data_IF_671232340605
#
_entry.id   IF_671232340605
#
_cell.length_a   1.000
_cell.length_b   1.000
_cell.length_c   1.000
_cell.angle_alpha   90.00
_cell.angle_beta   90.00
_cell.angle_gamma   90.00
#
_symmetry.space_group_name_H-M   'P 1'
#
loop_
_entity.id
_entity.type
_entity.pdbx_description
1 polymer ?
#
# COMPACT_ATOMS: atom_id res chain seq x y z
N UNK A 1 14.10 -0.13 17.53
CA UNK A 1 14.07 -0.09 16.09
C UNK A 1 15.26 1.01 16.03
N UNK A 2 16.75 0.70 16.48
CA UNK A 2 17.87 1.40 16.40
C UNK A 2 17.96 1.68 14.57
N UNK A 3 18.27 3.25 14.20
CA UNK A 3 19.04 3.16 13.15
C UNK A 3 20.37 2.83 12.75
N UNK A 4 20.75 1.96 12.26
CA UNK A 4 22.36 1.51 11.70
C UNK A 4 22.89 2.25 10.71
N UNK A 5 22.77 2.51 9.41
CA UNK A 5 22.93 3.83 8.47
C UNK A 5 21.51 4.09 7.94
N UNK A 6 21.51 5.58 7.17
CA UNK A 6 20.71 5.97 6.24
C UNK A 6 21.17 6.58 5.15
N UNK A 7 21.10 6.61 3.85
CA UNK A 7 21.01 7.46 2.52
C UNK A 7 20.50 8.57 2.58
N UNK A 8 20.95 10.04 2.48
CA UNK A 8 19.80 11.46 2.43
C UNK A 8 19.52 11.35 1.24
N UNK A 9 19.74 10.90 0.23
CA UNK A 9 19.78 11.28 -1.28
C UNK A 9 21.14 10.73 -2.45
N UNK A 10 20.65 11.31 -3.22
CA UNK A 10 22.17 10.99 -4.82
C UNK A 10 21.86 11.95 -5.50
N UNK A 11 23.23 12.42 -6.06
CA UNK A 11 23.72 13.19 -6.76
C UNK A 11 23.32 14.99 -6.83
N UNK A 12 22.73 15.72 -6.85
CA UNK A 12 22.71 17.11 -6.68
C UNK A 12 22.15 16.71 -4.59
N UNK A 13 20.99 15.99 -4.92
CA UNK A 13 20.28 15.67 -3.75
C UNK A 13 21.26 15.02 -2.29
N UNK A 14 22.47 14.85 -2.50
CA UNK A 14 23.70 14.01 -1.95
C UNK A 14 23.52 15.33 -0.58
N UNK A 15 23.93 14.27 0.72
CA UNK A 15 23.74 14.83 1.89
C UNK A 15 25.06 16.15 2.16
N UNK A 16 24.34 17.41 2.37
CA UNK A 16 25.24 18.18 2.64
C UNK A 16 25.21 18.87 4.18
N UNK A 17 25.73 20.02 4.55
CA UNK A 17 25.95 20.26 5.77
C UNK A 17 24.73 21.07 5.99
N UNK A 18 23.64 20.71 7.06
CA UNK A 18 21.99 20.95 7.38
C UNK A 18 21.30 21.18 5.86
N UNK A 19 21.70 20.36 4.65
CA UNK A 19 20.57 20.14 3.89
C UNK A 19 20.02 19.32 4.03
N UNK A 20 18.29 19.09 3.12
CA UNK A 20 17.55 18.47 3.16
C UNK A 20 17.55 16.89 3.27
N UNK A 21 16.98 16.19 4.15
CA UNK A 21 17.47 14.34 4.39
C UNK A 21 16.24 13.96 4.01
N UNK A 22 16.30 13.17 2.65
CA UNK A 22 14.95 12.47 2.07
C UNK A 22 14.94 11.28 3.28
N UNK A 23 16.06 11.04 4.26
CA UNK A 23 14.98 9.89 4.63
C UNK A 23 14.40 9.91 6.17
N UNK A 24 14.44 11.43 6.65
CA UNK A 24 14.41 11.51 7.86
C UNK A 24 12.93 12.48 7.60
N UNK A 25 13.32 13.51 6.90
CA UNK A 25 12.40 14.68 6.69
C UNK A 25 11.61 14.75 5.63
N UNK A 26 11.34 13.97 4.58
CA UNK A 26 10.66 13.52 3.32
C UNK A 26 9.28 13.55 3.97
N UNK A 27 8.30 14.30 3.30
CA UNK A 27 6.89 13.72 3.27
C UNK A 27 6.60 13.26 1.78
N UNK A 28 6.24 12.48 1.81
CA UNK A 28 5.51 11.62 0.39
C UNK A 28 4.60 10.83 1.19
N UNK A 29 3.38 10.30 0.35
CA UNK A 29 2.29 9.69 0.59
C UNK A 29 3.08 7.96 0.13
N UNK A 30 3.26 6.98 1.28
CA UNK A 30 3.44 5.63 1.81
C UNK A 30 2.97 5.42 0.01
N UNK A 31 1.58 5.11 -0.40
CA UNK A 31 0.91 4.49 -1.16
C UNK A 31 0.82 2.97 -0.67
N UNK A 32 0.77 1.98 -1.78
CA UNK A 32 0.84 0.25 -1.04
C UNK A 32 1.17 -0.21 -0.30
N UNK A 33 2.59 0.61 0.23
CA UNK A 33 3.46 0.05 1.14
C UNK A 33 2.61 0.10 3.12
N UNK A 34 1.53 0.98 2.51
CA UNK A 34 0.45 1.18 3.80
C UNK A 34 -0.34 0.18 3.52
N UNK A 35 -0.93 -0.47 2.49
CA UNK A 35 -1.80 -1.47 2.69
C UNK A 35 -2.09 -2.50 4.21
N UNK A 36 -0.85 -3.11 4.24
CA UNK A 36 -0.76 -4.13 5.19
C UNK A 36 -1.34 -3.67 6.80
N UNK A 37 -1.28 -2.50 7.07
CA UNK A 37 -1.28 -1.56 8.20
C UNK A 37 -2.50 -0.84 8.26
N UNK A 38 -3.54 0.02 7.53
CA UNK A 38 -4.50 0.11 7.34
C UNK A 38 -5.31 -0.64 6.71
N UNK A 39 -5.64 -1.85 6.11
CA UNK A 39 -6.45 -2.71 5.51
C UNK A 39 -6.59 -3.61 5.76
N UNK A 40 -5.27 -4.69 5.52
CA UNK A 40 -5.08 -5.96 5.91
C UNK A 40 -5.12 -6.60 7.51
N UNK A 41 -4.25 -5.83 8.05
CA UNK A 41 -4.02 -6.14 9.50
C UNK A 41 -5.25 -5.68 10.45
N UNK A 42 -6.09 -4.83 10.40
CA UNK A 42 -7.18 -4.86 10.57
C UNK A 42 -8.53 -5.52 10.51
N UNK A 43 -8.26 -6.10 9.10
CA UNK A 43 -9.02 -7.28 8.92
C UNK A 43 -9.08 -8.28 9.60
N UNK A 44 -7.45 -8.94 9.81
CA UNK A 44 -7.02 -10.09 10.47
C UNK A 44 -7.64 -9.95 12.46
N UNK A 45 -7.12 -8.40 12.57
CA UNK A 45 -7.13 -8.22 13.24
C UNK A 45 -8.85 -8.55 14.10
N UNK A 46 -9.70 -7.47 13.42
CA UNK A 46 -11.23 -7.28 13.74
C UNK A 46 -11.97 -8.17 13.69
N UNK A 47 -11.50 -8.52 12.05
CA UNK A 47 -12.70 -9.50 10.98
C UNK A 47 -12.19 -11.15 11.27
N UNK A 48 -11.15 -10.82 11.52
CA UNK A 48 -10.22 -12.46 12.18
C UNK A 48 -10.65 -13.35 10.76
N UNK A 49 -10.27 -12.44 9.12
CA UNK A 49 -10.00 -13.03 8.19
C UNK A 49 -8.70 -14.02 8.15
N UNK A 50 -8.62 -14.94 7.64
CA UNK A 50 -7.76 -15.83 7.27
C UNK A 50 -6.68 -15.17 5.97
N UNK A 51 -5.86 -15.68 6.04
CA UNK A 51 -5.09 -15.32 4.87
C UNK A 51 -5.52 -15.87 3.35
N UNK A 52 -6.42 -17.14 3.20
CA UNK A 52 -7.11 -17.19 1.50
C UNK A 52 -8.70 -16.53 1.73
N UNK A 53 -8.73 -15.56 3.02
CA UNK A 53 -10.45 -14.80 2.44
C UNK A 53 -10.44 -14.60 1.36
N UNK A 54 -11.39 -14.63 0.73
CA UNK A 54 -11.76 -14.88 -0.39
C UNK A 54 -12.28 -13.01 -0.98
N UNK A 55 -11.73 -12.35 -2.00
CA UNK A 55 -12.18 -10.88 -1.80
C UNK A 55 -12.47 -10.81 -3.44
N UNK A 56 -13.00 -9.65 -3.48
CA UNK A 56 -13.86 -9.86 -4.79
C UNK A 56 -12.97 -8.16 -5.62
N UNK A 57 -12.32 -9.04 -6.20
CA UNK A 57 -11.73 -7.93 -7.97
C UNK A 57 -12.36 -7.38 -8.69
N UNK A 58 -13.40 -7.33 -8.68
CA UNK A 58 -14.24 -6.63 -9.58
C UNK A 58 -14.18 -4.83 -9.72
N UNK A 59 -14.83 -4.69 -10.79
CA UNK A 59 -14.91 -2.94 -10.62
C UNK A 59 -15.76 -2.25 -9.89
N UNK A 60 -14.75 -1.29 -9.54
CA UNK A 60 -15.45 -0.44 -8.19
C UNK A 60 -15.03 0.54 -8.52
N UNK A 61 -16.47 1.61 -7.68
CA UNK A 61 -16.53 3.13 -7.83
C UNK A 61 -16.38 3.54 -6.58
N UNK A 62 -15.90 4.65 -6.19
CA UNK A 62 -16.34 5.69 -4.57
C UNK A 62 -17.36 5.80 -4.96
N UNK A 63 -18.33 6.05 -3.72
CA UNK A 63 -19.80 6.68 -3.64
C UNK A 63 -19.37 8.34 -4.32
N UNK A 64 -18.29 8.95 -4.57
CA UNK A 64 -18.40 9.90 -5.48
C UNK A 64 -18.00 9.61 -6.89
N UNK A 65 -18.47 8.48 -7.12
CA UNK A 65 -18.56 7.79 -8.89
C UNK A 65 -16.90 7.51 -9.52
N UNK A 66 -16.15 8.41 -8.84
CA UNK A 66 -14.65 7.93 -8.88
C UNK A 66 -14.16 6.31 -9.18
N UNK A 67 -13.81 5.91 -10.65
CA UNK A 67 -13.34 4.29 -10.63
C UNK A 67 -11.97 4.89 -9.92
N UNK A 68 -12.66 3.08 -8.88
CA UNK A 68 -11.14 2.44 -8.63
C UNK A 68 -10.31 1.61 -9.83
N UNK A 69 -8.91 1.56 -9.83
CA UNK A 69 -8.33 1.42 -11.01
C UNK A 69 -7.46 0.40 -10.03
N UNK A 70 -6.74 -0.46 -10.84
CA UNK A 70 -5.98 -2.08 -10.23
C UNK A 70 -4.60 -1.18 -10.81
N UNK A 71 -3.36 -1.36 -10.60
CA UNK A 71 -2.25 -0.89 -12.01
C UNK A 71 -2.13 -1.62 -13.14
N UNK A 72 -2.66 -2.66 -13.52
CA UNK A 72 -2.62 -3.22 -14.33
C UNK A 72 -4.36 -2.87 -15.34
N UNK A 73 -4.96 -2.37 -14.56
CA UNK A 73 -5.92 -2.16 -15.36
C UNK A 73 -6.80 -3.19 -15.49
N UNK A 74 -6.66 -4.85 -14.89
CA UNK A 74 -7.54 -5.86 -14.99
C UNK A 74 -8.17 -5.98 -13.86
N UNK A 75 -9.22 -7.04 -13.61
CA UNK A 75 -9.94 -7.59 -12.70
C UNK A 75 -9.67 -9.01 -12.79
N UNK A 76 -9.75 -9.68 -11.55
CA UNK A 76 -8.97 -11.24 -11.46
C UNK A 76 -10.59 -11.69 -10.54
N UNK A 77 -11.94 -10.89 -10.38
CA UNK A 77 -12.98 -11.38 -9.63
C UNK A 77 -12.32 -11.98 -8.16
N UNK A 78 -13.02 -13.23 -7.72
CA UNK A 78 -12.66 -13.87 -6.71
C UNK A 78 -10.94 -14.43 -6.51
N UNK A 79 -10.26 -13.20 -5.67
CA UNK A 79 -9.04 -13.41 -5.35
C UNK A 79 -9.12 -13.96 -3.75
N UNK A 80 -7.78 -14.29 -3.25
CA UNK A 80 -7.55 -14.63 -1.52
C UNK A 80 -6.97 -13.29 -1.24
N UNK A 81 -7.05 -12.74 -0.35
CA UNK A 81 -6.44 -12.06 0.69
C UNK A 81 -4.79 -11.69 0.41
N UNK A 82 -4.56 -12.88 0.68
CA UNK A 82 -2.49 -13.16 0.39
C UNK A 82 -2.10 -12.65 -1.09
N UNK A 83 -3.10 -13.24 -2.08
CA UNK A 83 -2.71 -13.14 -4.11
C UNK A 83 -3.19 -11.14 -3.66
N UNK A 84 -4.23 -11.22 -3.71
CA UNK A 84 -4.14 -9.39 -3.60
C UNK A 84 -3.36 -8.70 -2.79
N UNK A 85 -2.38 -8.85 -2.20
CA UNK A 85 -1.68 -8.02 -1.36
C UNK A 85 -0.57 -8.21 -2.08
N UNK A 86 0.14 -9.63 -2.24
CA UNK A 86 1.36 -10.05 -3.22
C UNK A 86 1.38 -9.11 -4.75
N UNK A 87 -0.16 -9.04 -5.14
CA UNK A 87 0.13 -8.59 -5.95
C UNK A 87 -0.38 -6.82 -5.66
N UNK A 88 -0.55 -6.38 -4.61
CA UNK A 88 -0.86 -4.73 -4.60
C UNK A 88 -2.06 -4.51 -4.80
N UNK A 89 -2.77 -5.16 -5.63
CA UNK A 89 -4.16 -4.95 -5.65
C UNK A 89 -4.88 -3.88 -5.08
N UNK A 90 -5.86 -2.95 -5.90
CA UNK A 90 -6.01 -1.94 -4.95
C UNK A 90 -7.55 -1.95 -4.98
N UNK A 91 -8.77 -2.42 -5.68
CA UNK A 91 -9.81 -2.82 -5.09
C UNK A 91 -10.25 -3.91 -4.17
N UNK A 92 -9.49 -4.81 -3.83
CA UNK A 92 -9.67 -5.67 -2.82
C UNK A 92 -8.83 -5.43 -1.33
N UNK A 93 -8.15 -4.34 -1.67
CA UNK A 93 -7.29 -3.66 -0.29
C UNK A 93 -8.82 -2.34 0.46
N UNK A 94 -9.57 -1.75 -0.95
CA UNK A 94 -10.41 -1.25 -0.33
C UNK A 94 -11.68 -1.72 0.09
N UNK A 95 -12.21 -3.51 0.09
CA UNK A 95 -13.03 -3.83 0.12
C UNK A 95 -12.62 -4.86 1.77
N UNK A 96 -11.57 -4.76 2.30
CA UNK A 96 -11.04 -5.20 3.91
C UNK A 96 -11.68 -4.53 4.51
#
# INVERSE_FOLDING_TARGET
>A
GEVRAIGSGRGENKAVFKGHNMAIELDRAAGSTMKPIFDYAPAIEYLKWATYHQIDDSPFKYSTGQEVRNADRSHMGPITMREALKMSRNIPAIKT
#
